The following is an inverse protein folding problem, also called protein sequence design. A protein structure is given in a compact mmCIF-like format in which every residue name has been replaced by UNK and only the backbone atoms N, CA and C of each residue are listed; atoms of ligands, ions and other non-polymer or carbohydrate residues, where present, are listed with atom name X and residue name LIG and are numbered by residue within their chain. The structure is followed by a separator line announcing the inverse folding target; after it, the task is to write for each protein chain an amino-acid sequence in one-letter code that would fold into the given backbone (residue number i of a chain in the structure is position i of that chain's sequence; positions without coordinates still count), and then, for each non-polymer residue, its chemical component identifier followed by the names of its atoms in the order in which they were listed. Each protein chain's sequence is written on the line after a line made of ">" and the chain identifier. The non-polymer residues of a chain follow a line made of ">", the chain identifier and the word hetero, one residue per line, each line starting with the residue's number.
data_IF_828894710100
#
_entry.id   IF_828894710100
#
_cell.length_a   1.000
_cell.length_b   1.000
_cell.length_c   1.000
_cell.angle_alpha   90.00
_cell.angle_beta   90.00
_cell.angle_gamma   90.00
#
_symmetry.space_group_name_H-M   'P 1'
#
loop_
_entity.id
_entity.type
_entity.pdbx_description
1 polymer ?
#
# COMPACT_ATOMS: atom_id res chain seq x y z
N UNK A 1 7.06 -9.04 -4.74
CA UNK A 1 6.00 -8.28 -3.94
C UNK A 1 5.68 -7.16 -4.67
N UNK A 2 4.44 -6.70 -4.63
CA UNK A 2 3.70 -5.33 -5.20
C UNK A 2 4.35 -4.42 -4.03
N UNK A 3 4.12 -3.17 -4.61
CA UNK A 3 4.44 -1.70 -4.35
C UNK A 3 3.09 -0.99 -4.65
N UNK A 4 2.74 -0.15 -3.83
CA UNK A 4 1.50 0.74 -3.82
C UNK A 4 2.15 2.14 -3.89
N UNK A 5 1.94 3.00 -4.58
CA UNK A 5 2.81 4.66 -4.46
C UNK A 5 1.64 5.53 -3.83
N UNK A 6 1.46 5.76 -2.99
CA UNK A 6 0.65 7.34 -2.25
C UNK A 6 1.14 8.22 -2.82
N UNK A 7 -0.04 9.31 -3.39
CA UNK A 7 0.06 10.67 -3.30
C UNK A 7 0.98 11.69 -2.36
N UNK A 8 0.60 11.15 -1.21
CA UNK A 8 1.09 11.61 0.35
C UNK A 8 2.57 11.36 0.09
N UNK A 9 3.07 10.74 -0.77
CA UNK A 9 4.68 10.30 -0.63
C UNK A 9 5.38 9.23 0.14
N UNK A 10 4.46 8.70 0.53
CA UNK A 10 4.28 7.16 1.04
C UNK A 10 4.18 6.14 0.01
N UNK A 11 4.80 5.16 0.91
CA UNK A 11 4.81 3.77 -0.62
C UNK A 11 4.33 2.79 0.38
N UNK A 12 3.02 1.81 0.33
CA UNK A 12 3.05 0.27 0.84
C UNK A 12 3.65 -0.72 0.01
N UNK A 13 4.44 -1.85 0.60
CA UNK A 13 5.29 -3.18 0.20
C UNK A 13 3.81 -4.09 0.74
N UNK A 14 3.28 -4.70 -0.12
CA UNK A 14 2.31 -5.64 0.34
C UNK A 14 2.86 -7.51 -0.48
N UNK A 15 2.12 -8.42 0.04
CA UNK A 15 2.34 -9.64 -0.17
C UNK A 15 1.11 -9.87 -1.68
N UNK A 16 0.13 -8.88 -1.63
CA UNK A 16 -1.58 -9.20 -2.47
C UNK A 16 -2.13 -8.44 -2.33
N UNK A 17 -2.65 -7.76 -3.41
CA UNK A 17 -3.91 -6.69 -3.23
C UNK A 17 -4.74 -6.82 -4.16
N UNK A 18 -6.02 -6.64 -3.95
CA UNK A 18 -7.20 -6.86 -4.72
C UNK A 18 -7.59 -4.97 -4.96
N UNK A 19 -7.88 -4.39 -6.65
CA UNK A 19 -8.56 -3.24 -6.69
C UNK A 19 -10.46 -3.94 -7.11
N UNK A 20 -11.08 -3.24 -6.18
CA UNK A 20 -12.33 -3.40 -6.47
C UNK A 20 -12.99 -1.87 -5.55
N UNK A 21 -14.26 -1.56 -6.43
CA UNK A 21 -15.35 -0.62 -5.97
C UNK A 21 -14.36 0.96 -5.16
N UNK A 22 -13.08 1.54 -6.34
CA UNK A 22 -12.27 2.67 -6.62
C UNK A 22 -11.45 2.40 -5.12
N UNK A 23 -11.07 1.08 -4.51
CA UNK A 23 -10.22 1.30 -3.35
C UNK A 23 -9.65 -0.07 -3.55
N UNK A 24 -8.08 0.28 -3.33
CA UNK A 24 -7.12 -0.95 -3.46
C UNK A 24 -7.12 -1.10 -2.06
N UNK A 25 -7.23 -2.98 -1.72
CA UNK A 25 -7.04 -3.05 -0.49
C UNK A 25 -5.57 -4.47 -0.27
N UNK A 26 -4.88 -4.26 0.35
CA UNK A 26 -3.47 -4.98 0.37
C UNK A 26 -3.51 -5.63 1.67
N UNK A 27 -2.57 -7.00 1.79
CA UNK A 27 -2.69 -7.64 2.79
C UNK A 27 -0.82 -7.98 3.20
N UNK A 28 -0.79 -8.09 4.32
CA UNK A 28 0.54 -8.26 4.89
C UNK A 28 1.95 -7.03 4.32
N UNK A 29 0.91 -5.89 4.79
CA UNK A 29 1.45 -4.99 4.18
C UNK A 29 2.73 -4.03 5.01
N UNK A 30 3.83 -3.26 4.00
CA UNK A 30 4.72 -2.56 4.93
C UNK A 30 4.56 -1.06 4.51
N UNK A 31 4.38 -0.22 5.38
CA UNK A 31 4.63 0.86 5.00
C UNK A 31 5.77 1.64 5.15
N UNK A 32 6.29 2.38 4.47
CA UNK A 32 7.46 3.09 4.40
C UNK A 32 7.36 4.56 4.18
N UNK A 33 7.53 5.61 4.80
CA UNK A 33 7.81 7.01 4.38
C UNK A 33 7.92 7.64 5.71
N UNK A 34 7.27 9.31 5.62
CA UNK A 34 7.56 10.31 6.35
C UNK A 34 6.94 9.55 7.84
N UNK A 35 7.25 10.25 8.93
CA UNK A 35 6.92 9.38 10.08
C UNK A 35 5.99 8.85 10.65
N UNK A 36 6.31 7.69 10.22
CA UNK A 36 5.33 6.16 11.00
C UNK A 36 5.63 5.86 11.98
N UNK A 37 5.09 6.13 13.24
CA UNK A 37 5.46 4.71 14.18
C UNK A 37 6.01 3.54 13.76
N UNK A 38 6.81 3.08 14.29
CA UNK A 38 7.58 1.68 13.62
C UNK A 38 6.30 0.78 14.22
N UNK A 39 5.48 0.66 15.43
CA UNK A 39 4.41 0.08 15.26
C UNK A 39 3.41 -0.24 14.43
N UNK A 40 3.24 0.81 13.86
CA UNK A 40 2.26 0.87 12.66
C UNK A 40 2.81 0.78 10.99
N UNK A 41 4.22 0.80 11.05
CA UNK A 41 4.62 0.21 9.73
C UNK A 41 4.41 -0.54 9.49
N UNK A 42 3.82 -1.89 10.04
CA UNK A 42 3.36 -3.32 9.93
C UNK A 42 2.58 -3.55 9.95
N UNK A 43 1.22 -3.14 9.05
CA UNK A 43 -0.47 -3.35 9.43
C UNK A 43 -0.48 -4.28 8.85
N UNK A 44 -1.62 -5.71 9.23
CA UNK A 44 -1.99 -6.91 8.73
C UNK A 44 -3.34 -6.02 6.86
N UNK A 45 -3.52 -5.01 6.84
CA UNK A 45 -4.17 -5.12 5.63
C UNK A 45 -3.95 -3.30 5.61
N UNK A 46 -3.58 -3.12 4.67
CA UNK A 46 -3.65 -1.37 4.10
C UNK A 46 -5.03 -1.21 3.08
N UNK A 47 -6.06 -0.16 3.60
CA UNK A 47 -6.90 0.52 2.42
C UNK A 47 -6.90 1.51 2.38
N UNK A 48 -6.69 1.60 0.36
CA UNK A 48 -6.72 3.14 0.28
C UNK A 48 -7.56 3.36 -0.92
N UNK A 49 -8.03 4.79 -0.89
CA UNK A 49 -8.89 5.25 -2.15
C UNK A 49 -8.18 5.01 -3.00
N UNK A 50 -8.25 4.78 -4.56
CA UNK A 50 -7.42 4.51 -6.23
C UNK A 50 -7.45 6.52 -6.28
N UNK A 51 -8.12 7.38 -5.60
CA UNK A 51 -7.66 8.79 -5.47
C UNK A 51 -6.13 9.30 -4.88
N UNK A 52 -6.06 8.37 -3.80
CA UNK A 52 -5.01 8.53 -3.06
C UNK A 52 -3.62 7.64 -3.90
N UNK A 53 -3.83 6.99 -4.21
CA UNK A 53 -3.25 5.96 -5.27
C UNK A 53 -2.39 7.19 -6.49
N UNK A 54 -1.10 6.93 -6.47
CA UNK A 54 -0.28 7.06 -7.45
C UNK A 54 -0.32 6.21 -8.60
N UNK A 55 0.19 5.45 -8.62
CA UNK A 55 0.42 3.76 -9.34
C UNK A 55 0.80 2.75 -8.06
N UNK A 56 0.61 1.64 -9.07
CA UNK A 56 0.77 0.53 -8.50
C UNK A 56 1.92 -0.29 -9.34
N UNK A 57 3.14 -0.93 -8.73
CA UNK A 57 3.98 -1.39 -9.62
C UNK A 57 3.71 -3.29 -8.69
N UNK A 58 2.71 -3.90 -10.05
CA UNK A 58 2.38 -5.31 -9.64
C UNK A 58 4.10 -5.78 -9.14
N UNK A 59 4.45 -6.78 -8.60
CA UNK A 59 5.02 -7.73 -8.18
C UNK A 59 5.53 -8.52 -9.14
N UNK A 60 6.59 -8.75 -9.63
CA UNK A 60 7.18 -9.77 -10.81
C UNK A 60 6.21 -11.03 -10.14
N UNK A 61 5.65 -11.52 -11.13
CA UNK A 61 5.20 -13.09 -10.90
C UNK A 61 5.92 -14.06 -11.14
#
# INVERSE_FOLDING_TARGET
>A
MPVIYLKSGGTVTCTAYTIKDGVVKAMDCKLDGTPIPEEKARPAEFTASLANVLYILPGKL
#
